data_IF_056424855452
#
_entry.id   IF_056424855452
#
_cell.length_a   1.000
_cell.length_b   1.000
_cell.length_c   1.000
_cell.angle_alpha   90.00
_cell.angle_beta   90.00
_cell.angle_gamma   90.00
#
_symmetry.space_group_name_H-M   'P 1'
#
loop_
_entity.id
_entity.type
_entity.pdbx_description
1 polymer ?
#
# COMPACT_ATOMS: atom_id res chain seq x y z
N UNK A 1 -16.37 -34.12 -10.07
CA UNK A 1 -15.66 -33.16 -11.07
C UNK A 1 -14.39 -33.12 -9.68
N UNK A 2 -13.16 -32.61 -10.45
CA UNK A 2 -12.29 -31.97 -9.26
C UNK A 2 -12.10 -30.91 -8.38
N UNK A 3 -12.23 -31.11 -7.38
CA UNK A 3 -12.31 -29.54 -6.72
C UNK A 3 -11.15 -28.65 -7.50
N UNK A 4 -11.45 -27.50 -7.91
CA UNK A 4 -10.62 -26.27 -8.07
C UNK A 4 -9.55 -26.17 -6.61
N UNK A 5 -7.81 -26.26 -7.12
CA UNK A 5 -6.81 -25.89 -5.88
C UNK A 5 -7.49 -24.54 -5.11
N UNK A 6 -7.13 -23.75 -4.30
CA UNK A 6 -6.97 -22.72 -3.67
C UNK A 6 -5.49 -22.22 -4.26
N UNK A 7 -6.04 -20.62 -3.84
CA UNK A 7 -4.82 -19.44 -4.42
C UNK A 7 -3.37 -19.65 -3.83
N UNK A 8 -3.34 -20.99 -2.53
CA UNK A 8 -2.28 -20.54 -1.60
C UNK A 8 -2.00 -21.92 -2.73
N UNK A 9 -2.48 -22.77 -2.36
CA UNK A 9 -2.11 -24.34 -3.14
C UNK A 9 -1.55 -23.85 -4.91
N UNK A 10 -1.89 -23.55 -5.46
CA UNK A 10 -1.38 -22.55 -6.91
C UNK A 10 -0.39 -22.22 -6.87
N UNK A 11 0.16 -21.01 -5.95
CA UNK A 11 1.13 -19.76 -6.00
C UNK A 11 2.17 -21.27 -5.79
N UNK A 12 2.12 -22.37 -4.71
CA UNK A 12 3.31 -22.92 -4.03
C UNK A 12 3.44 -24.18 -5.37
N UNK A 13 2.71 -24.12 -6.51
CA UNK A 13 2.93 -25.05 -7.53
C UNK A 13 3.52 -23.86 -8.96
N UNK A 14 3.83 -22.80 -8.47
CA UNK A 14 4.40 -22.07 -9.64
C UNK A 14 3.22 -21.71 -10.95
N UNK A 15 2.04 -21.50 -10.09
CA UNK A 15 0.63 -21.37 -10.97
C UNK A 15 0.16 -20.65 -10.74
N UNK A 16 0.47 -19.42 -10.52
CA UNK A 16 -0.53 -18.24 -10.20
C UNK A 16 -1.32 -18.23 -10.94
N UNK A 17 -2.48 -17.72 -10.10
CA UNK A 17 -3.78 -17.17 -10.75
C UNK A 17 -3.88 -15.35 -10.18
N UNK A 18 -4.24 -15.15 -11.69
CA UNK A 18 -4.21 -13.41 -11.89
C UNK A 18 -5.70 -13.28 -11.79
N UNK A 19 -6.25 -11.90 -11.20
CA UNK A 19 -7.61 -11.75 -11.61
C UNK A 19 -7.91 -11.24 -13.06
N UNK A 20 -8.96 -12.08 -13.62
CA UNK A 20 -9.70 -11.97 -14.31
C UNK A 20 -9.74 -10.08 -15.06
N UNK A 21 -9.87 -10.29 -16.32
CA UNK A 21 -10.40 -8.98 -16.84
C UNK A 21 -11.41 -8.39 -16.69
N UNK A 22 -12.97 -9.49 -16.09
CA UNK A 22 -13.93 -8.89 -15.53
C UNK A 22 -13.97 -8.46 -13.96
N UNK A 23 -13.12 -9.13 -12.93
CA UNK A 23 -12.66 -8.28 -11.83
C UNK A 23 -11.84 -7.51 -11.58
N UNK A 24 -11.23 -7.45 -12.79
CA UNK A 24 -9.79 -6.03 -12.93
C UNK A 24 -11.18 -4.98 -13.10
N UNK A 25 -12.12 -5.11 -13.34
CA UNK A 25 -13.31 -3.71 -13.69
C UNK A 25 -13.86 -2.82 -12.59
N UNK A 26 -14.16 -3.85 -11.74
CA UNK A 26 -14.52 -3.54 -10.46
C UNK A 26 -13.85 -1.76 -10.03
N UNK A 27 -14.61 -1.08 -9.88
CA UNK A 27 -14.48 0.64 -8.93
C UNK A 27 -15.02 0.55 -7.81
N UNK A 28 -14.18 0.80 -6.90
CA UNK A 28 -14.52 0.16 -5.35
C UNK A 28 -14.35 0.77 -4.53
N UNK A 29 -15.12 2.00 -3.59
CA UNK A 29 -15.21 2.58 -2.56
C UNK A 29 -15.52 2.05 -1.50
N UNK A 30 -14.94 1.91 -0.33
CA UNK A 30 -15.35 1.47 1.26
C UNK A 30 -16.29 2.45 2.10
N UNK A 31 -17.39 2.14 1.60
CA UNK A 31 -18.90 2.75 2.26
C UNK A 31 -19.48 1.89 1.76
N UNK A 32 -20.65 2.44 2.94
CA UNK A 32 -22.04 1.33 2.61
C UNK A 32 -23.33 2.20 2.30
N UNK A 33 -23.78 1.91 1.39
CA UNK A 33 -24.05 -0.03 1.32
C UNK A 33 -23.65 -0.32 0.08
N UNK A 34 -23.32 -1.31 0.00
CA UNK A 34 -22.14 -1.91 -1.60
C UNK A 34 -23.16 -2.03 -2.85
N UNK A 35 -24.49 -1.59 -2.68
CA UNK A 35 -24.98 -1.18 -4.07
C UNK A 35 -24.41 0.41 -4.38
N UNK A 36 -24.02 1.37 -3.93
CA UNK A 36 -23.21 2.56 -4.04
C UNK A 36 -21.83 2.56 -3.75
N UNK A 37 -21.33 1.31 -3.34
CA UNK A 37 -19.61 1.10 -3.17
C UNK A 37 -18.93 0.53 -3.95
N UNK A 38 -19.79 -0.24 -4.92
CA UNK A 38 -18.98 -0.93 -6.14
C UNK A 38 -19.57 -0.73 -7.44
N UNK A 39 -18.98 0.09 -8.41
CA UNK A 39 -19.03 0.09 -10.15
C UNK A 39 -18.46 -0.53 -10.49
N UNK A 40 -18.87 -0.76 -12.07
CA UNK A 40 -18.16 -1.50 -12.90
C UNK A 40 -17.97 -0.52 -14.32
N UNK A 41 -16.58 -0.88 -14.33
CA UNK A 41 -15.90 0.04 -15.42
C UNK A 41 -16.47 -0.44 -16.64
N UNK A 42 -15.89 0.48 -17.71
CA UNK A 42 -16.44 -0.19 -18.74
C UNK A 42 -15.96 -1.45 -19.82
N UNK A 43 -16.60 -2.63 -20.59
CA UNK A 43 -15.06 -3.16 -20.91
C UNK A 43 -13.84 -2.69 -21.83
N UNK A 44 -14.06 -1.52 -22.06
CA UNK A 44 -13.08 -0.78 -22.70
C UNK A 44 -12.64 0.15 -22.17
N UNK A 45 -12.76 0.45 -20.92
CA UNK A 45 -12.21 1.08 -19.84
C UNK A 45 -10.51 1.90 -19.85
N UNK A 46 -9.89 0.44 -20.30
CA UNK A 46 -8.39 0.96 -20.88
C UNK A 46 -8.33 1.39 -21.90
N UNK A 47 -9.13 1.86 -22.61
CA UNK A 47 -9.01 2.95 -24.09
C UNK A 47 -9.67 4.15 -23.77
N UNK A 48 -10.88 4.02 -22.94
CA UNK A 48 -11.90 5.24 -22.94
C UNK A 48 -11.73 5.46 -21.20
N UNK A 49 -10.88 5.14 -20.82
CA UNK A 49 -11.17 6.01 -19.41
C UNK A 49 -12.24 5.45 -18.70
N UNK A 50 -11.68 5.15 -16.75
CA UNK A 50 -12.47 4.59 -15.98
C UNK A 50 -13.64 6.02 -15.42
N UNK A 51 -14.07 6.70 -16.05
CA UNK A 51 -15.18 7.96 -15.51
C UNK A 51 -16.32 7.41 -16.00
N UNK A 52 -16.88 6.80 -16.75
CA UNK A 52 -17.80 5.80 -17.68
C UNK A 52 -18.26 4.30 -16.50
N UNK A 53 -18.92 4.63 -15.68
CA UNK A 53 -19.24 3.14 -14.86
C UNK A 53 -20.87 2.60 -14.84
N UNK A 54 -20.60 1.78 -14.64
CA UNK A 54 -22.21 0.71 -14.49
C UNK A 54 -22.62 0.37 -13.07
N UNK A 55 -23.54 0.18 -12.40
CA UNK A 55 -24.26 0.03 -11.41
C UNK A 55 -23.47 -1.64 -10.70
N UNK A 56 -23.25 -1.78 -10.27
CA UNK A 56 -22.51 -3.77 -9.58
C UNK A 56 -23.82 -4.17 -9.67
N UNK A 57 -24.96 -3.57 -8.74
CA UNK A 57 -26.44 -3.95 -8.56
C UNK A 57 -27.07 -2.99 -9.04
N UNK A 58 -27.78 -3.98 -10.20
CA UNK A 58 -28.82 -3.18 -11.29
C UNK A 58 -29.98 -3.77 -10.83
N UNK A 59 -30.56 -2.23 -10.35
CA UNK A 59 -32.14 -2.42 -9.71
C UNK A 59 -33.12 -2.67 -11.76
N UNK A 60 -33.52 -3.78 -11.45
CA UNK A 60 -34.47 -3.89 -12.34
C UNK A 60 -36.10 -4.21 -11.75
N UNK A 61 -36.79 -3.71 -12.45
CA UNK A 61 -38.51 -3.36 -12.33
C UNK A 61 -39.54 -2.13 -12.15
N UNK A 62 -40.29 -1.82 -12.03
CA UNK A 62 -40.59 -0.16 -11.63
C UNK A 62 -41.12 -0.06 -10.42
N UNK A 63 -41.70 1.15 -10.07
CA UNK A 63 -41.84 1.63 -8.90
C UNK A 63 -42.15 0.99 -7.19
N UNK A 64 -43.12 -0.15 -8.53
CA UNK A 64 -43.93 -1.01 -7.43
C UNK A 64 -43.29 -2.30 -6.87
N UNK A 65 -42.19 -2.80 -7.55
CA UNK A 65 -41.73 -4.06 -7.78
C UNK A 65 -40.08 -3.90 -7.82
N UNK A 66 -39.46 -3.42 -6.88
CA UNK A 66 -37.60 -3.26 -7.26
C UNK A 66 -37.33 -4.95 -7.19
N UNK A 67 -36.66 -5.38 -8.26
CA UNK A 67 -35.94 -6.75 -7.92
C UNK A 67 -34.69 -6.28 -7.85
N UNK A 68 -33.85 -6.37 -6.88
CA UNK A 68 -32.19 -6.09 -7.31
C UNK A 68 -31.64 -7.44 -8.27
N UNK A 69 -31.05 -6.53 -9.22
CA UNK A 69 -30.21 -7.66 -9.70
C UNK A 69 -28.63 -7.59 -10.30
N UNK A 70 -27.92 -8.69 -10.31
CA UNK A 70 -26.16 -8.44 -10.18
C UNK A 70 -26.12 -7.64 -11.98
N UNK A 71 -24.80 -6.98 -12.00
CA UNK A 71 -24.13 -6.91 -13.13
C UNK A 71 -23.55 -8.84 -13.56
N UNK A 72 -23.93 -8.41 -14.87
CA UNK A 72 -22.77 -9.54 -15.15
C UNK A 72 -21.69 -10.29 -14.76
N UNK A 73 -20.32 -9.42 -14.46
CA UNK A 73 -19.64 -9.61 -14.39
C UNK A 73 -19.36 -10.54 -12.83
N UNK A 74 -20.61 -10.34 -12.11
CA UNK A 74 -20.72 -10.87 -10.74
C UNK A 74 -19.92 -12.31 -10.93
N UNK A 75 -21.21 -13.04 -11.96
CA UNK A 75 -20.90 -14.58 -12.22
C UNK A 75 -19.73 -14.65 -12.91
N UNK A 76 -18.89 -13.57 -13.05
CA UNK A 76 -17.50 -14.63 -13.91
C UNK A 76 -16.93 -14.83 -12.99
N UNK A 77 -15.64 -15.97 -12.78
CA UNK A 77 -14.58 -16.37 -12.17
C UNK A 77 -13.94 -14.98 -11.45
N UNK A 78 -13.44 -15.04 -10.51
CA UNK A 78 -12.37 -13.94 -9.76
C UNK A 78 -10.95 -13.73 -10.57
N UNK A 79 -10.57 -15.45 -10.63
CA UNK A 79 -9.41 -15.72 -10.92
C UNK A 79 -9.39 -16.40 -12.51
N UNK A 80 -8.03 -16.38 -13.00
CA UNK A 80 -7.48 -17.25 -14.14
C UNK A 80 -6.12 -17.41 -14.00
N UNK A 81 -5.65 -18.81 -13.88
CA UNK A 81 -6.39 -19.98 -13.68
C UNK A 81 -7.95 -19.94 -12.11
N UNK A 82 -8.71 -20.57 -12.22
CA UNK A 82 -9.76 -20.75 -11.45
C UNK A 82 -9.44 -21.48 -10.07
N UNK A 83 -9.66 -20.70 -9.34
CA UNK A 83 -8.94 -21.12 -7.78
C UNK A 83 -10.66 -21.18 -7.08
N UNK A 84 -10.83 -22.84 -5.70
CA UNK A 84 -11.55 -23.14 -5.14
C UNK A 84 -12.02 -21.96 -3.70
N UNK A 85 -10.94 -21.53 -3.50
CA UNK A 85 -10.77 -20.67 -2.20
C UNK A 85 -9.58 -19.73 -2.09
N UNK A 86 -9.90 -18.66 -1.44
CA UNK A 86 -8.85 -17.56 -1.54
C UNK A 86 -8.61 -16.87 0.38
N UNK A 87 -7.48 -16.63 0.92
CA UNK A 87 -7.09 -16.27 1.69
C UNK A 87 -7.15 -14.64 1.74
N UNK A 88 -7.67 -13.59 2.17
CA UNK A 88 -7.63 -12.45 1.93
C UNK A 88 -6.78 -11.71 2.97
N UNK A 89 -5.95 -10.82 3.01
CA UNK A 89 -5.11 -10.05 3.73
C UNK A 89 -5.33 -8.48 3.61
N UNK A 90 -5.14 -7.57 4.49
CA UNK A 90 -4.85 -5.82 4.06
C UNK A 90 -3.84 -5.40 4.05
N UNK A 91 -3.04 -5.29 3.20
CA UNK A 91 -1.72 -4.95 3.04
C UNK A 91 -1.43 -3.98 4.07
N UNK A 92 -2.13 -2.91 4.31
CA UNK A 92 -1.72 -1.89 5.58
C UNK A 92 -1.72 -2.62 6.78
N UNK A 93 -2.41 -3.49 7.19
CA UNK A 93 -2.79 -4.81 8.63
C UNK A 93 -1.28 -5.18 8.68
N UNK A 94 -1.28 -6.16 7.39
CA UNK A 94 0.34 -6.35 7.42
C UNK A 94 2.10 -5.97 7.99
N UNK A 95 1.84 -4.80 7.16
CA UNK A 95 2.76 -4.01 7.87
C UNK A 95 3.08 -2.78 8.74
N UNK A 96 1.48 -2.32 9.76
CA UNK A 96 1.18 -1.88 10.60
C UNK A 96 2.23 -2.13 11.50
N UNK A 97 1.97 -3.11 12.29
CA UNK A 97 3.17 -3.55 13.53
C UNK A 97 4.42 -3.04 13.33
N UNK A 98 4.95 -3.02 12.28
CA UNK A 98 6.80 -2.66 11.68
C UNK A 98 6.82 -1.56 12.10
N UNK A 99 5.80 -0.63 11.01
CA UNK A 99 5.38 0.84 10.92
C UNK A 99 5.49 1.40 12.20
N UNK A 100 4.39 0.93 12.97
CA UNK A 100 4.58 1.72 14.54
C UNK A 100 5.79 0.93 15.39
N UNK A 101 6.16 0.06 14.82
CA UNK A 101 7.86 0.07 15.83
C UNK A 101 8.74 0.89 15.39
N UNK A 102 8.82 1.06 14.20
CA UNK A 102 9.82 1.78 13.20
C UNK A 102 9.65 3.57 14.13
N UNK A 103 8.41 3.81 14.25
CA UNK A 103 8.12 4.81 14.46
C UNK A 103 8.69 5.15 15.95
N UNK A 104 8.40 4.31 16.92
CA UNK A 104 8.27 4.55 18.51
C UNK A 104 9.67 3.90 18.65
N UNK A 105 10.55 2.94 18.10
CA UNK A 105 11.82 2.71 18.38
C UNK A 105 12.54 3.64 19.15
N UNK A 106 12.94 4.83 18.65
CA UNK A 106 14.04 6.04 18.67
C UNK A 106 13.16 6.67 20.34
N UNK A 107 11.48 7.14 20.56
CA UNK A 107 11.27 7.86 21.16
C UNK A 107 11.51 7.55 23.00
N UNK A 108 11.88 8.73 23.73
CA UNK A 108 12.56 8.22 24.39
C UNK A 108 11.33 9.11 25.92
N UNK A 109 10.03 8.65 25.25
CA UNK A 109 8.59 8.95 26.22
C UNK A 109 8.15 7.83 27.07
N UNK A 110 8.51 8.54 28.76
CA UNK A 110 7.75 8.16 30.07
C UNK A 110 7.30 7.15 30.00
N UNK A 111 6.44 6.82 28.80
CA UNK A 111 5.25 6.02 28.47
C UNK A 111 4.93 4.87 28.17
N UNK A 112 6.72 4.37 27.63
CA UNK A 112 6.95 2.78 27.20
C UNK A 112 6.41 2.18 28.24
N UNK A 113 5.45 0.94 27.67
CA UNK A 113 5.37 -0.49 28.40
C UNK A 113 6.23 -1.47 27.35
N UNK A 114 7.09 -1.85 28.67
CA UNK A 114 8.06 -3.19 27.75
C UNK A 114 7.41 -4.31 28.65
N UNK A 115 7.40 -5.74 27.88
CA UNK A 115 7.06 -6.99 28.14
C UNK A 115 6.99 -8.19 27.28
N UNK A 116 6.84 -9.16 28.06
CA UNK A 116 7.20 -10.27 26.92
C UNK A 116 5.47 -9.98 25.97
N UNK A 117 6.03 -11.20 24.67
CA UNK A 117 5.03 -11.15 24.02
C UNK A 117 3.49 -11.19 24.53
N UNK A 118 2.58 -11.19 23.87
CA UNK A 118 1.32 -12.18 24.51
C UNK A 118 1.17 -13.56 23.66
N UNK A 119 0.36 -14.64 24.36
CA UNK A 119 0.57 -15.46 24.09
C UNK A 119 0.15 -16.40 22.47
N UNK A 120 -0.67 -15.53 22.20
CA UNK A 120 -1.24 -15.47 20.85
C UNK A 120 -0.06 -14.64 19.10
N UNK A 121 0.73 -13.45 20.13
CA UNK A 121 1.76 -13.18 19.14
C UNK A 121 2.01 -13.72 18.07
N UNK A 122 2.37 -13.44 16.70
CA UNK A 122 2.80 -13.46 15.20
C UNK A 122 3.42 -12.38 15.04
N UNK A 123 4.71 -12.04 14.77
CA UNK A 123 5.36 -11.53 14.30
C UNK A 123 5.08 -11.03 12.48
N UNK A 124 5.22 -9.59 12.59
CA UNK A 124 4.87 -9.69 11.10
C UNK A 124 5.91 -9.58 10.09
N UNK A 125 7.44 -9.63 11.37
CA UNK A 125 8.28 -9.83 10.19
C UNK A 125 9.32 -10.88 11.09
N UNK A 126 9.06 -12.10 11.31
CA UNK A 126 9.91 -12.81 12.35
C UNK A 126 11.46 -12.85 11.69
N UNK A 127 11.95 -12.63 10.58
CA UNK A 127 13.26 -12.47 10.71
C UNK A 127 13.97 -10.70 11.31
N UNK A 128 13.58 -9.81 10.92
CA UNK A 128 13.57 -9.02 11.67
C UNK A 128 13.66 -8.94 13.89
N UNK A 129 12.85 -10.34 13.33
CA UNK A 129 12.56 -10.77 15.27
C UNK A 129 13.70 -11.48 15.80
N UNK A 130 14.07 -12.35 14.93
CA UNK A 130 15.14 -13.04 15.43
C UNK A 130 16.58 -12.16 15.87
N UNK A 131 16.81 -11.14 15.43
CA UNK A 131 18.47 -10.71 15.17
C UNK A 131 19.31 -10.61 16.45
N UNK A 132 17.94 -10.30 17.92
CA UNK A 132 19.10 -10.42 19.60
C UNK A 132 18.39 -10.91 20.09
N UNK A 133 19.57 -11.96 20.56
CA UNK A 133 19.41 -13.07 21.90
C UNK A 133 18.27 -13.78 22.58
N UNK A 134 18.29 -14.72 22.20
CA UNK A 134 17.28 -15.88 23.22
C UNK A 134 16.51 -15.12 24.17
N UNK A 135 17.48 -14.27 25.04
CA UNK A 135 17.47 -14.11 26.47
C UNK A 135 16.47 -12.75 26.73
N UNK A 136 16.13 -11.81 25.62
CA UNK A 136 15.03 -10.94 26.31
C UNK A 136 14.26 -10.63 25.23
N UNK A 137 13.08 -11.40 24.89
CA UNK A 137 11.91 -11.06 23.99
C UNK A 137 11.07 -10.23 24.59
N UNK A 138 11.53 -8.75 25.50
CA UNK A 138 10.76 -8.13 25.59
C UNK A 138 10.41 -7.08 24.67
N UNK A 139 9.33 -6.79 24.37
CA UNK A 139 8.39 -6.21 23.12
C UNK A 139 8.21 -4.60 24.08
N UNK A 140 8.41 -3.87 22.99
CA UNK A 140 7.42 -2.13 23.00
C UNK A 140 5.65 -2.97 23.06
N UNK A 141 5.41 -2.28 23.91
CA UNK A 141 3.70 -3.08 23.77
C UNK A 141 2.85 -1.93 23.90
N UNK A 142 3.32 -0.93 24.04
CA UNK A 142 2.85 0.48 24.55
C UNK A 142 3.77 1.54 24.12
N UNK A 143 3.12 2.87 23.61
CA UNK A 143 4.03 4.00 23.70
C UNK A 143 3.51 4.98 22.98
N UNK A 144 3.38 6.54 23.31
CA UNK A 144 2.32 7.52 22.83
C UNK A 144 0.82 7.36 22.92
N UNK A 145 0.41 6.43 24.33
CA UNK A 145 -0.45 6.04 24.40
C UNK A 145 -0.97 5.33 23.74
N UNK A 146 -0.74 4.24 22.55
CA UNK A 146 -0.93 3.63 21.59
C UNK A 146 -0.76 2.46 21.46
N UNK A 147 -1.68 1.41 21.76
CA UNK A 147 -1.04 -0.30 21.90
C UNK A 147 -0.56 -1.06 20.67
N UNK A 148 0.86 -1.38 20.38
CA UNK A 148 1.54 -2.48 19.72
C UNK A 148 0.01 -2.65 19.24
N UNK A 149 -0.03 -2.55 17.28
CA UNK A 149 -0.78 -3.88 16.75
C UNK A 149 -0.24 -4.95 16.86
N UNK A 150 -1.47 -6.28 17.27
CA UNK A 150 -1.24 -7.25 17.38
C UNK A 150 -1.80 -8.38 16.13
N UNK A 151 -3.15 -8.02 15.52
CA UNK A 151 -3.37 -9.10 14.96
C UNK A 151 -3.92 -8.25 13.85
N UNK A 152 -3.08 -9.41 12.58
CA UNK A 152 -3.69 -8.97 11.55
C UNK A 152 -4.93 -9.92 11.04
N UNK A 153 -6.24 -9.83 10.89
CA UNK A 153 -7.65 -10.24 10.28
C UNK A 153 -6.91 -10.45 9.08
N UNK A 154 -7.57 -11.91 9.01
CA UNK A 154 -7.32 -12.46 7.32
C UNK A 154 -9.27 -13.25 7.20
N UNK A 155 -9.27 -13.25 6.15
CA UNK A 155 -10.59 -13.70 5.64
C UNK A 155 -10.78 -14.82 4.52
N UNK A 156 -11.01 -15.59 4.70
CA UNK A 156 -10.73 -16.68 3.61
C UNK A 156 -12.07 -16.45 2.94
N UNK A 157 -12.43 -16.65 1.57
CA UNK A 157 -13.57 -16.89 0.87
C UNK A 157 -13.47 -17.98 0.23
N UNK A 158 -14.86 -18.59 -0.20
CA UNK A 158 -14.99 -19.66 -0.77
C UNK A 158 -16.18 -19.37 -1.85
N UNK A 159 -16.30 -20.85 -2.97
CA UNK A 159 -17.57 -20.52 -3.46
C UNK A 159 -18.74 -20.79 -2.95
N UNK A 160 -19.96 -19.55 -3.57
CA UNK A 160 -21.50 -20.24 -3.10
C UNK A 160 -22.25 -21.14 -3.03
N UNK A 161 -21.62 -21.17 -4.81
CA UNK A 161 -21.69 -22.69 -5.83
C UNK A 161 -20.62 -23.76 -5.31
N UNK A 162 -20.97 -24.48 -4.03
CA UNK A 162 -20.12 -25.77 -4.50
C UNK A 162 -20.20 -26.63 -5.25
N UNK A 163 -21.12 -26.72 -6.49
CA UNK A 163 -21.27 -27.52 -7.79
C UNK A 163 -20.49 -26.77 -8.66
N UNK A 164 -20.76 -25.73 -8.98
CA UNK A 164 -19.60 -25.15 -10.06
C UNK A 164 -17.98 -24.69 -9.17
N UNK A 165 -18.18 -24.80 -8.21
CA UNK A 165 -16.32 -25.22 -7.65
C UNK A 165 -15.44 -24.14 -7.53
N UNK A 166 -15.38 -23.08 -8.03
CA UNK A 166 -14.56 -22.02 -7.92
C UNK A 166 -15.24 -20.72 -7.43
N UNK A 167 -14.63 -19.81 -7.35
CA UNK A 167 -14.80 -18.18 -6.40
C UNK A 167 -15.03 -17.20 -7.69
N UNK A 168 -16.44 -16.97 -7.66
CA UNK A 168 -16.93 -15.55 -8.27
C UNK A 168 -16.73 -14.07 -8.01
N UNK A 169 -16.77 -13.45 -8.81
CA UNK A 169 -16.64 -12.13 -8.31
C UNK A 169 -17.81 -11.68 -7.38
N UNK A 170 -18.89 -12.09 -7.08
CA UNK A 170 -19.55 -11.62 -6.62
C UNK A 170 -19.10 -12.71 -4.94
N UNK A 171 -19.12 -13.93 -5.04
CA UNK A 171 -18.57 -14.50 -3.89
C UNK A 171 -17.43 -13.50 -3.25
N UNK A 172 -16.91 -13.01 -3.73
CA UNK A 172 -15.55 -12.04 -3.19
C UNK A 172 -16.05 -11.22 -3.03
N UNK A 173 -16.42 -10.06 -3.53
CA UNK A 173 -17.40 -9.21 -3.24
C UNK A 173 -18.18 -9.07 -2.05
N UNK A 174 -18.91 -9.94 -2.24
CA UNK A 174 -20.04 -10.03 -1.07
C UNK A 174 -19.00 -10.44 0.55
N UNK A 175 -18.13 -10.93 0.45
CA UNK A 175 -17.53 -11.25 1.79
C UNK A 175 -16.84 -10.77 1.91
N UNK A 176 -15.95 -9.86 1.21
CA UNK A 176 -14.49 -8.98 1.50
C UNK A 176 -15.00 -7.52 1.90
N UNK A 177 -15.95 -7.32 0.96
CA UNK A 177 -16.66 -5.58 1.21
C UNK A 177 -17.23 -5.76 2.58
N UNK A 178 -18.01 -6.41 3.37
CA UNK A 178 -18.70 -5.99 4.70
C UNK A 178 -17.25 -6.02 5.93
N UNK A 179 -16.67 -7.21 5.34
CA UNK A 179 -15.48 -7.33 6.42
C UNK A 179 -14.21 -5.77 6.45
N UNK A 180 -14.18 -5.72 5.10
CA UNK A 180 -13.62 -4.43 5.21
C UNK A 180 -13.94 -2.97 5.59
N UNK A 181 -15.60 -2.87 5.44
CA UNK A 181 -16.35 -2.03 6.23
C UNK A 181 -15.72 -2.42 7.46
N UNK A 182 -16.01 -3.01 8.04
CA UNK A 182 -16.04 -3.48 9.86
C UNK A 182 -14.55 -3.20 10.02
N UNK A 183 -13.58 -3.35 9.10
CA UNK A 183 -12.32 -2.88 9.39
C UNK A 183 -12.02 -1.48 9.25
N UNK A 184 -12.43 -0.94 8.53
CA UNK A 184 -12.54 0.75 8.42
C UNK A 184 -11.74 1.54 8.75
N UNK A 185 -11.59 1.77 10.32
CA UNK A 185 -10.94 2.61 11.16
C UNK A 185 -9.52 2.03 11.29
N UNK A 186 -9.27 0.76 11.28
CA UNK A 186 -8.39 0.02 11.89
C UNK A 186 -7.66 0.07 10.53
N UNK A 187 -8.07 0.31 9.70
CA UNK A 187 -7.08 0.31 7.80
C UNK A 187 -6.66 1.45 8.11
N UNK A 188 -7.58 2.94 8.24
CA UNK A 188 -6.92 4.06 8.40
C UNK A 188 -6.08 4.43 9.12
N UNK A 189 -5.98 3.46 10.50
CA UNK A 189 -5.04 4.23 11.50
C UNK A 189 -3.71 3.67 11.12
N UNK A 190 -3.49 2.49 10.15
CA UNK A 190 -2.34 1.89 10.16
C UNK A 190 -1.76 2.43 8.74
N UNK A 191 -2.94 2.69 7.80
CA UNK A 191 -2.51 3.07 6.39
C UNK A 191 -1.64 4.40 7.54
N UNK A 192 -2.11 5.50 8.13
CA UNK A 192 -1.65 7.09 8.70
C UNK A 192 -0.91 6.88 10.30
N UNK A 193 0.22 5.03 10.06
CA UNK A 193 0.66 5.31 11.35
C UNK A 193 1.49 6.62 11.71
N UNK A 194 2.18 7.24 10.66
CA UNK A 194 2.98 8.25 10.60
C UNK A 194 2.72 9.71 10.84
N UNK A 195 0.54 9.33 10.79
CA UNK A 195 -0.01 10.80 11.02
C UNK A 195 0.78 12.09 9.63
N UNK A 196 1.02 11.23 9.02
CA UNK A 196 1.62 12.23 7.63
C UNK A 196 0.48 13.06 6.99
N UNK A 197 -0.75 11.87 7.29
CA UNK A 197 -1.90 12.52 6.39
C UNK A 197 -2.99 13.17 6.75
N UNK A 198 -3.29 14.38 6.56
CA UNK A 198 -4.39 15.61 7.23
C UNK A 198 -5.77 14.92 7.27
N UNK A 199 -6.76 15.29 8.05
CA UNK A 199 -7.77 14.90 8.40
C UNK A 199 -8.75 14.99 7.08
N UNK A 200 -9.48 14.11 6.79
CA UNK A 200 -10.52 14.07 5.03
C UNK A 200 -9.61 13.53 4.33
N UNK A 201 -8.03 13.16 4.40
CA UNK A 201 -7.49 12.01 3.67
C UNK A 201 -8.34 10.52 3.42
N UNK A 202 -9.08 10.04 4.37
CA UNK A 202 -9.43 9.16 4.31
C UNK A 202 -11.18 9.25 4.07
N UNK A 203 -11.95 10.92 3.81
CA UNK A 203 -13.22 10.52 3.10
C UNK A 203 -13.83 9.68 2.74
N UNK A 204 -12.94 9.05 1.40
CA UNK A 204 -12.96 8.54 0.31
C UNK A 204 -12.07 7.30 -0.20
N UNK A 205 -12.08 6.15 1.17
CA UNK A 205 -11.05 4.96 0.56
C UNK A 205 -11.31 4.17 -0.53
N UNK A 206 -10.79 3.88 -1.09
CA UNK A 206 -10.44 3.32 -2.18
C UNK A 206 -9.72 1.84 -2.04
N UNK A 207 -10.76 0.43 -2.82
CA UNK A 207 -10.20 -0.68 -2.63
C UNK A 207 -9.35 -1.04 -3.35
N UNK A 208 -8.12 -1.60 -3.52
CA UNK A 208 -7.49 -1.94 -4.77
C UNK A 208 -6.95 -3.09 -5.07
N UNK A 209 -7.20 -3.77 -5.53
CA UNK A 209 -6.68 -5.29 -5.94
C UNK A 209 -5.48 -5.27 -6.84
N UNK A 210 -4.33 -5.34 -6.45
CA UNK A 210 -2.77 -5.83 -7.29
C UNK A 210 -2.88 -7.03 -7.02
N UNK A 211 -3.32 -7.83 -6.67
CA UNK A 211 -4.03 -9.43 -6.33
C UNK A 211 -5.00 -9.78 -5.82
N UNK A 212 -5.73 -11.29 -6.03
CA UNK A 212 -7.17 -11.38 -5.22
C UNK A 212 -6.71 -12.11 -4.11
N UNK A 213 -5.41 -11.82 -3.32
CA UNK A 213 -5.29 -12.55 -1.82
C UNK A 213 -5.38 -10.88 -1.23
N UNK A 214 -4.51 -9.83 -1.92
CA UNK A 214 -3.81 -8.75 -1.29
C UNK A 214 -5.19 -7.47 -1.63
N UNK A 215 -5.45 -7.17 -0.37
CA UNK A 215 -6.03 -5.88 -0.96
C UNK A 215 -5.49 -4.51 -0.19
N UNK A 216 -4.89 -3.35 -1.47
CA UNK A 216 -4.61 -2.48 -0.99
C UNK A 216 -5.91 -1.05 -0.55
N UNK A 217 -5.75 -0.51 0.12
CA UNK A 217 -6.31 0.57 0.43
C UNK A 217 -5.63 2.35 0.12
N UNK A 218 -6.01 3.27 -0.69
CA UNK A 218 -5.64 4.15 -1.73
C UNK A 218 -7.04 5.29 -1.28
N UNK A 219 -6.82 6.64 -0.78
CA UNK A 219 -7.33 7.82 -1.21
C UNK A 219 -7.81 7.74 -2.88
N UNK A 220 -9.11 7.75 -3.32
CA UNK A 220 -9.75 8.31 -4.71
C UNK A 220 -8.34 8.82 -5.46
N UNK A 221 -7.76 9.78 -5.41
CA UNK A 221 -6.62 10.49 -6.52
C UNK A 221 -5.56 9.17 -6.29
N UNK A 222 -4.93 8.92 -5.35
CA UNK A 222 -4.31 7.82 -5.67
C UNK A 222 -4.26 6.42 -6.28
N UNK A 223 -5.83 6.52 -6.20
CA UNK A 223 -6.70 5.31 -7.00
C UNK A 223 -6.38 5.32 -8.35
N UNK A 224 -7.27 6.58 -8.84
CA UNK A 224 -7.50 6.68 -10.38
C UNK A 224 -6.28 7.15 -10.86
N UNK A 225 -5.22 7.50 -10.06
CA UNK A 225 -3.39 7.27 -10.66
C UNK A 225 -3.17 5.97 -10.77
N UNK A 226 -3.12 5.19 -9.97
CA UNK A 226 -3.34 3.84 -10.40
C UNK A 226 -3.69 3.05 -11.57
N UNK A 227 -5.02 3.64 -11.61
CA UNK A 227 -5.99 2.90 -13.08
C UNK A 227 -5.16 3.77 -14.10
N UNK A 228 -5.02 4.52 -13.91
CA UNK A 228 -4.37 5.67 -15.24
C UNK A 228 -2.71 4.48 -15.83
N UNK A 229 -2.27 4.48 -14.82
CA UNK A 229 -0.88 3.87 -15.15
C UNK A 229 -1.08 2.49 -15.41
N UNK A 230 -2.32 1.68 -15.16
CA UNK A 230 -2.63 0.16 -15.58
C UNK A 230 -3.29 0.34 -17.10
N UNK A 231 -3.80 1.61 -17.64
CA UNK A 231 -4.11 1.80 -19.07
C UNK A 231 -2.91 2.38 -19.95
N UNK A 232 -2.07 2.67 -18.94
CA UNK A 232 -0.94 3.65 -19.81
C UNK A 232 0.02 2.00 -20.07
N UNK A 233 0.20 1.10 -19.22
CA UNK A 233 1.07 -0.06 -19.15
C UNK A 233 0.84 -1.30 -19.92
N UNK A 234 -0.34 -1.39 -21.07
CA UNK A 234 -0.58 -1.61 -21.70
C UNK A 234 -0.18 -1.15 -23.31
N UNK A 235 0.25 -0.18 -23.27
CA UNK A 235 0.66 0.57 -24.10
C UNK A 235 1.55 -0.18 -24.68
N UNK A 236 2.58 -0.26 -26.21
CA UNK A 236 3.63 -0.96 -26.14
C UNK A 236 4.89 -0.31 -25.42
N UNK A 237 5.90 -1.03 -25.55
CA UNK A 237 7.57 -1.35 -24.31
C UNK A 237 7.74 0.62 -24.47
N UNK A 238 7.05 1.44 -25.51
CA UNK A 238 7.43 2.78 -25.49
C UNK A 238 6.73 3.33 -24.50
N UNK A 239 5.81 3.23 -23.50
CA UNK A 239 5.10 3.92 -22.40
C UNK A 239 6.71 3.61 -21.23
N UNK A 240 6.82 2.14 -21.06
CA UNK A 240 8.15 1.93 -19.38
C UNK A 240 9.32 2.69 -20.53
N UNK A 241 9.19 2.40 -21.39
CA UNK A 241 10.99 3.68 -22.24
C UNK A 241 10.32 5.10 -21.85
N UNK A 242 9.05 5.76 -21.88
CA UNK A 242 9.09 6.84 -21.66
C UNK A 242 9.21 7.47 -20.06
N UNK A 243 8.23 6.62 -19.42
CA UNK A 243 8.51 6.57 -18.12
C UNK A 243 9.66 6.44 -17.69
N UNK A 244 10.85 5.58 -18.17
CA UNK A 244 12.22 5.70 -17.98
C UNK A 244 12.81 7.01 -18.36
N UNK A 245 12.47 6.89 -19.38
CA UNK A 245 12.97 8.34 -20.05
C UNK A 245 12.81 9.34 -19.94
N UNK A 246 11.64 9.78 -18.47
CA UNK A 246 10.98 11.12 -17.75
C UNK A 246 11.51 10.49 -16.65
N UNK A 247 12.19 9.44 -15.87
CA UNK A 247 12.76 9.17 -14.41
C UNK A 247 14.48 9.41 -15.41
N UNK A 248 14.82 9.10 -15.99
CA UNK A 248 16.25 9.56 -16.30
C UNK A 248 16.29 11.10 -16.19
N UNK A 249 15.23 11.84 -16.92
CA UNK A 249 15.03 12.81 -17.06
C UNK A 249 14.42 14.58 -15.70
N UNK A 250 15.27 13.06 -14.48
CA UNK A 250 14.77 13.73 -13.05
C UNK A 250 12.96 13.84 -12.94
N UNK A 251 11.99 13.41 -13.53
CA UNK A 251 10.47 13.25 -13.26
C UNK A 251 10.58 12.16 -11.69
N UNK A 252 10.27 12.23 -10.60
CA UNK A 252 10.44 11.87 -9.19
C UNK A 252 9.09 10.90 -9.60
N UNK A 253 7.86 11.57 -9.51
CA UNK A 253 6.59 10.79 -9.58
C UNK A 253 6.75 9.40 -11.73
N UNK A 254 7.17 9.71 -12.21
CA UNK A 254 7.57 8.98 -13.04
C UNK A 254 8.74 7.73 -12.85
N UNK A 255 9.51 8.08 -11.97
CA UNK A 255 10.55 7.09 -11.36
C UNK A 255 9.52 5.75 -10.33
N UNK A 256 8.85 6.41 -9.50
CA UNK A 256 7.81 5.51 -8.85
C UNK A 256 7.00 5.13 -9.72
N UNK A 257 6.44 5.16 -10.55
CA UNK A 257 5.39 5.08 -11.64
C UNK A 257 5.75 3.64 -12.49
N UNK A 258 7.36 3.95 -12.76
CA UNK A 258 7.97 3.23 -13.56
C UNK A 258 8.25 1.68 -12.46
N UNK A 259 8.71 1.92 -11.59
CA UNK A 259 8.73 0.62 -10.24
C UNK A 259 7.32 0.10 -9.85
N UNK A 260 6.22 0.80 -9.97
CA UNK A 260 4.93 0.15 -9.92
C UNK A 260 4.26 -0.82 -11.28
N UNK A 261 5.02 -0.07 -12.30
CA UNK A 261 5.17 -1.15 -13.18
C UNK A 261 5.64 -2.22 -13.64
N UNK A 262 6.95 -1.80 -12.69
CA UNK A 262 7.96 -3.14 -13.44
C UNK A 262 7.38 -4.34 -12.29
N UNK A 263 7.16 -3.74 -10.78
CA UNK A 263 6.64 -4.75 -10.02
C UNK A 263 5.52 -5.53 -10.20
N UNK A 264 4.61 -4.70 -11.42
CA UNK A 264 3.11 -5.48 -12.26
C UNK A 264 3.44 -6.30 -12.89
N UNK A 265 4.63 -5.75 -13.93
CA UNK A 265 4.95 -7.23 -14.91
C UNK A 265 5.66 -8.25 -14.93
N UNK A 266 6.21 -7.98 -13.83
CA UNK A 266 7.27 -9.56 -13.50
C UNK A 266 7.26 -10.64 -14.27
N UNK A 267 8.29 -10.69 -15.65
CA UNK A 267 8.29 -11.71 -16.44
C UNK A 267 9.79 -11.20 -16.98
N UNK A 268 10.15 -9.88 -15.87
CA UNK A 268 12.02 -9.93 -16.05
C UNK A 268 12.13 -8.68 -15.14
N UNK A 269 12.92 -8.99 -13.81
CA UNK A 269 13.45 -7.95 -12.96
C UNK A 269 14.38 -7.43 -13.05
N UNK A 270 14.88 -7.22 -14.41
CA UNK A 270 16.11 -6.18 -14.55
C UNK A 270 15.87 -4.73 -14.96
N UNK A 271 15.98 -3.65 -13.56
CA UNK A 271 15.47 -2.80 -13.86
C UNK A 271 16.85 -2.33 -14.38
N UNK A 272 16.81 -0.88 -15.42
CA UNK A 272 17.64 -1.03 -16.20
C UNK A 272 18.88 -0.26 -14.69
N UNK A 273 20.13 -0.20 -14.42
CA UNK A 273 21.36 0.56 -13.72
C UNK A 273 20.69 1.91 -13.99
N UNK A 274 20.46 2.85 -14.99
CA UNK A 274 20.21 4.03 -14.84
C UNK A 274 19.01 3.99 -13.87
N UNK A 275 18.15 3.18 -14.14
CA UNK A 275 16.82 3.97 -13.35
C UNK A 275 17.26 3.49 -11.69
N UNK A 276 18.37 2.50 -11.82
CA UNK A 276 18.52 2.20 -10.72
C UNK A 276 19.55 3.81 -9.68
N UNK A 277 19.93 4.01 -10.33
CA UNK A 277 20.64 5.40 -10.06
C UNK A 277 19.35 6.43 -9.91
N UNK A 278 18.72 6.81 -10.90
CA UNK A 278 17.85 7.49 -10.70
C UNK A 278 17.08 7.62 -9.83
N UNK A 279 16.63 6.24 -8.69
CA UNK A 279 16.09 6.22 -7.79
C UNK A 279 16.98 6.50 -6.63
N UNK A 280 18.20 6.04 -6.78
CA UNK A 280 19.29 6.43 -5.49
C UNK A 280 19.54 8.25 -5.59
N UNK A 281 19.28 8.49 -6.27
CA UNK A 281 19.80 10.54 -6.87
C UNK A 281 18.18 11.17 -6.33
N UNK A 282 17.27 10.12 -6.55
CA UNK A 282 15.75 10.64 -5.73
C UNK A 282 15.96 10.75 -4.45
N UNK A 283 16.46 9.31 -3.77
CA UNK A 283 16.46 9.45 -1.61
C UNK A 283 17.22 9.95 -1.49
N UNK A 284 18.33 10.46 -2.40
CA UNK A 284 19.85 11.49 -2.39
C UNK A 284 18.85 12.74 -1.92
N UNK A 285 18.13 13.10 -2.87
CA UNK A 285 17.31 14.46 -3.14
C UNK A 285 16.66 14.51 -1.94
N UNK A 286 15.36 13.80 -1.31
CA UNK A 286 14.41 13.50 -0.40
C UNK A 286 15.63 13.96 0.88
N UNK A 287 16.64 13.27 0.64
CA UNK A 287 17.08 13.14 2.07
C UNK A 287 17.90 14.80 2.45
N UNK A 288 18.54 15.24 1.48
CA UNK A 288 18.93 16.67 1.35
C UNK A 288 18.13 17.75 1.68
N UNK A 289 16.73 17.68 1.14
CA UNK A 289 15.51 18.42 1.63
C UNK A 289 14.49 18.40 3.16
N UNK A 290 15.28 17.13 3.25
CA UNK A 290 14.58 16.86 4.42
C UNK A 290 15.69 17.48 5.96
N UNK A 291 16.74 17.33 5.69
CA UNK A 291 17.93 17.86 6.17
C UNK A 291 17.89 19.26 6.18
N UNK A 292 17.59 19.93 4.98
CA UNK A 292 17.84 21.57 4.89
C UNK A 292 16.25 21.81 5.61
N UNK A 293 15.34 21.18 5.21
CA UNK A 293 13.62 21.71 6.45
C UNK A 293 14.49 21.17 7.95
N UNK A 294 15.12 20.29 8.28
CA UNK A 294 15.46 20.49 9.58
C UNK A 294 16.66 21.16 10.20
N UNK A 295 17.36 21.71 9.22
CA UNK A 295 18.72 22.63 9.35
C UNK A 295 17.57 24.59 9.47
N UNK A 296 16.70 24.61 8.75
CA UNK A 296 16.05 25.62 8.83
C UNK A 296 15.18 25.93 10.32
N UNK A 297 14.72 24.50 10.05
CA UNK A 297 13.86 24.64 11.64
C UNK A 297 14.73 24.78 12.68
N UNK A 298 15.85 24.25 13.12
CA UNK A 298 16.92 24.63 14.39
C UNK A 298 17.49 25.92 14.00
N UNK A 299 17.99 26.36 12.70
CA UNK A 299 18.17 28.17 12.47
C UNK A 299 17.32 28.97 13.38
N UNK A 300 15.62 28.84 13.20
CA UNK A 300 14.92 29.02 13.93
C UNK A 300 14.77 29.40 14.82
N UNK A 301 15.03 28.14 15.99
CA UNK A 301 15.10 28.00 17.31
C UNK A 301 16.64 29.03 17.94
N UNK A 302 17.21 28.90 17.15
CA UNK A 302 18.67 29.19 17.84
C UNK A 302 18.40 30.96 17.48
N UNK A 303 17.51 31.36 16.34
CA UNK A 303 17.75 32.74 15.89
C UNK A 303 16.73 33.46 17.17
N UNK A 304 15.48 32.85 17.57
CA UNK A 304 14.61 33.34 18.91
C UNK A 304 15.44 33.75 20.36
N UNK A 305 16.60 33.00 20.40
CA UNK A 305 17.28 32.12 21.51
C UNK A 305 18.82 34.06 21.21
N UNK A 306 18.87 34.38 20.24
CA UNK A 306 20.01 35.01 19.89
C UNK A 306 19.42 36.08 18.87
N UNK A 307 18.45 36.88 19.24
CA UNK A 307 17.66 37.91 18.41
C UNK A 307 18.97 38.89 17.89
N UNK A 308 19.72 39.37 18.44
CA UNK A 308 21.19 40.08 17.45
C UNK A 308 22.02 39.61 16.73
N UNK A 309 21.81 38.43 16.49
CA UNK A 309 22.70 37.76 15.60
C UNK A 309 22.77 38.23 14.46
N UNK A 310 24.34 38.62 13.63
CA UNK A 310 24.85 38.93 12.57
C UNK A 310 24.01 37.94 11.34
N UNK A 311 24.59 38.28 10.17
CA UNK A 311 24.28 37.53 8.81
C UNK A 311 25.26 36.06 9.19
N UNK A 312 26.49 37.00 9.46
CA UNK A 312 27.56 35.74 9.32
C UNK A 312 27.46 34.96 10.39
N UNK A 313 27.15 34.81 11.62
CA UNK A 313 26.75 34.42 12.93
C UNK A 313 25.46 33.23 12.47
N UNK A 314 25.15 33.63 11.51
CA UNK A 314 23.73 32.85 11.01
C UNK A 314 24.36 31.65 10.06
N UNK A 315 24.85 32.02 9.20
CA UNK A 315 25.70 31.71 8.02
C UNK A 315 26.81 30.18 9.19
N UNK A 316 27.78 30.94 9.95
CA UNK A 316 28.04 29.54 11.25
C UNK A 316 27.26 29.06 11.69
N UNK A 317 26.72 28.74 12.23
CA UNK A 317 25.55 28.18 12.65
C UNK A 317 24.81 27.47 11.69
N UNK A 318 24.30 27.83 10.87
CA UNK A 318 23.85 27.08 9.92
C UNK A 318 24.26 25.74 9.24
N UNK A 319 25.82 26.22 9.20
CA UNK A 319 26.83 25.01 8.89
C UNK A 319 27.35 24.16 10.26
N UNK A 320 27.32 24.72 10.97
CA UNK A 320 27.14 23.54 12.35
C UNK A 320 25.85 22.50 12.30
N UNK A 321 24.67 22.98 12.03
CA UNK A 321 23.63 21.87 12.15
C UNK A 321 23.37 21.15 10.83
N UNK A 322 24.45 21.46 10.08
CA UNK A 322 24.92 20.31 8.53
C UNK A 322 25.30 19.65 8.77
N UNK A 323 26.49 19.97 9.67
CA UNK A 323 27.54 18.67 9.67
C UNK A 323 27.35 17.58 9.97
N UNK A 324 26.46 17.07 11.90
CA UNK A 324 26.13 16.03 11.71
C UNK A 324 25.37 15.19 10.68
N UNK A 325 24.44 15.95 9.69
CA UNK A 325 23.68 14.94 8.77
C UNK A 325 24.66 14.71 7.77
N UNK A 326 25.60 15.59 7.05
CA UNK A 326 26.60 15.16 6.00
C UNK A 326 27.49 14.23 6.58
N UNK A 327 28.07 13.97 8.03
CA UNK A 327 28.84 12.78 8.37
C UNK A 327 28.07 11.52 8.17
N UNK A 328 26.48 11.91 8.34
CA UNK A 328 25.77 10.28 8.80
C UNK A 328 25.56 10.01 7.08
N UNK A 329 25.25 10.76 6.34
CA UNK A 329 25.00 10.36 4.60
C UNK A 329 26.32 10.07 4.31
N UNK A 330 27.46 10.25 4.88
CA UNK A 330 28.78 9.79 4.11
C UNK A 330 29.32 8.28 4.67
N UNK A 331 28.45 7.89 6.30
CA UNK A 331 28.46 6.98 6.97
C UNK A 331 27.89 5.79 6.14
N UNK A 332 26.75 5.88 6.08
CA UNK A 332 26.00 4.91 4.79
C UNK A 332 26.27 5.06 3.59
N UNK A 333 26.66 5.79 2.96
CA UNK A 333 27.75 5.75 1.06
C UNK A 333 28.20 4.63 1.22
N UNK A 334 29.39 4.43 2.55
CA UNK A 334 30.89 3.88 3.38
C UNK A 334 30.26 2.82 3.56
N UNK A 335 28.76 2.39 4.18
CA UNK A 335 28.63 0.88 4.39
C UNK A 335 27.85 0.48 3.12
N UNK A 336 27.09 1.05 2.58
CA UNK A 336 26.33 0.63 1.26
C UNK A 336 27.46 0.23 -0.35
N UNK A 337 28.57 0.50 -0.33
CA UNK A 337 29.88 0.57 -1.39
C UNK A 337 30.52 -0.78 -0.49
N UNK A 338 30.08 -1.36 0.08
CA UNK A 338 30.86 -2.73 1.03
C UNK A 338 29.54 -4.15 1.06
N UNK A 339 29.24 -3.64 0.83
CA UNK A 339 28.04 -4.77 0.05
C UNK A 339 27.88 -5.22 -1.43
#
# INVERSE_FOLDING_TARGET
MAAFPSYHERAETDQPARLTPEAQRLYWALQEPLADAVTVMRPDWRQTGHTEREPYVVREGGPSTPTDGLHAIAAAPLTEPKIGAITVQVSALDVWEERWCERHEDDLSTDQVRGPPPPDYEPSNPERFWGRSDTDKILLLRCCGEDRPTRRPKLTVVPSDLAAGFVTVHDYVSAVHPWLVGLRDTIVRADNVDHANPPGHYDRVMVRHVGPAYVFTDDESHYDSSIRMRMDSQAPESHLSQLVAKAEAGDLDAAQDAIIFALFQAKDPGLSPQVLQALQDRDDRVEEEEMERQVQHDLALWKRSNPDATPAEVEVEAAHFRAPYMASREERRREEGRS
#
